data_IF_121564569370
#
_entry.id   IF_121564569370
#
_cell.length_a   1.000
_cell.length_b   1.000
_cell.length_c   1.000
_cell.angle_alpha   90.00
_cell.angle_beta   90.00
_cell.angle_gamma   90.00
#
_symmetry.space_group_name_H-M   'P 1'
#
loop_
_entity.id
_entity.type
_entity.pdbx_description
1 polymer ?
#
# COMPACT_ATOMS: atom_id res chain seq x y z
N UNK A 1 -1.88 -13.14 -14.27
CA UNK A 1 -2.39 -13.81 -13.14
C UNK A 1 -1.75 -15.13 -12.56
N UNK A 2 -1.63 -16.04 -13.94
CA UNK A 2 -1.14 -17.70 -13.13
C UNK A 2 -0.16 -17.49 -12.49
N UNK A 3 1.13 -16.51 -12.13
CA UNK A 3 1.76 -16.41 -11.05
C UNK A 3 1.68 -16.41 -9.56
N UNK A 4 0.01 -15.66 -9.50
CA UNK A 4 -0.62 -15.86 -8.17
C UNK A 4 -1.53 -17.16 -8.23
N UNK A 5 -1.86 -17.51 -8.91
CA UNK A 5 -2.24 -18.83 -8.95
C UNK A 5 -1.07 -20.10 -8.33
N UNK A 6 -0.55 -19.80 -9.15
CA UNK A 6 0.83 -21.10 -8.53
C UNK A 6 1.00 -20.53 -6.96
N UNK A 7 1.31 -19.38 -6.52
CA UNK A 7 1.64 -18.79 -5.28
C UNK A 7 0.19 -19.46 -4.51
N UNK A 8 -1.05 -19.36 -4.72
CA UNK A 8 -1.63 -19.98 -3.49
C UNK A 8 -1.87 -21.26 -3.80
N UNK A 9 -1.58 -22.43 -4.59
CA UNK A 9 -1.37 -23.54 -4.99
C UNK A 9 -0.23 -24.37 -3.92
N UNK A 10 0.29 -23.65 -3.90
CA UNK A 10 1.63 -24.27 -3.00
C UNK A 10 1.36 -23.15 -1.23
N UNK A 11 -0.11 -23.04 -1.21
CA UNK A 11 -0.50 -22.69 0.29
C UNK A 11 0.52 -21.07 0.75
N UNK A 12 0.53 -20.47 0.00
CA UNK A 12 1.35 -19.42 0.27
C UNK A 12 0.22 -18.01 0.48
N UNK A 13 1.00 -17.20 1.17
CA UNK A 13 0.11 -15.79 1.25
C UNK A 13 0.05 -15.05 0.35
N UNK A 14 -0.72 -14.71 -0.99
CA UNK A 14 -0.68 -13.38 -1.84
C UNK A 14 -0.44 -11.92 -1.30
N UNK A 15 0.30 -11.47 -1.85
CA UNK A 15 0.78 -9.88 -1.42
C UNK A 15 0.70 -9.46 -3.37
N UNK A 16 -0.13 -8.97 -3.47
CA UNK A 16 -0.40 -8.26 -5.05
C UNK A 16 -1.75 -6.89 -4.78
N UNK A 17 -0.90 -5.66 -5.57
CA UNK A 17 -1.58 -5.03 -5.74
C UNK A 17 -0.99 -4.02 -6.76
N UNK A 18 -0.15 -2.49 -6.46
CA UNK A 18 -0.32 -1.67 -8.01
C UNK A 18 0.69 -0.53 -7.25
N UNK A 19 0.51 0.42 -8.41
CA UNK A 19 1.33 1.97 -8.56
C UNK A 19 0.34 2.86 -8.90
N UNK A 20 -0.08 3.99 -7.96
CA UNK A 20 -0.72 4.88 -8.85
C UNK A 20 -0.16 6.46 -9.13
N UNK A 21 -0.58 6.67 -9.62
CA UNK A 21 -0.21 8.63 -10.67
C UNK A 21 0.86 8.00 -11.79
N UNK A 22 0.91 6.79 -12.40
CA UNK A 22 1.57 6.39 -13.81
C UNK A 22 1.15 7.27 -14.95
N UNK A 23 0.34 8.20 -14.68
CA UNK A 23 -0.79 8.96 -15.59
C UNK A 23 -2.07 7.73 -15.86
N UNK A 24 -2.40 6.81 -15.39
CA UNK A 24 -3.65 6.58 -15.42
C UNK A 24 -4.93 6.80 -14.87
N UNK A 25 -5.75 6.84 -16.00
CA UNK A 25 -6.98 7.45 -15.70
C UNK A 25 -7.86 6.90 -14.39
N UNK A 26 -8.59 7.79 -13.83
CA UNK A 26 -9.75 7.14 -12.71
C UNK A 26 -10.36 5.55 -13.11
N UNK A 27 -10.68 5.46 -14.43
CA UNK A 27 -11.11 4.17 -14.80
C UNK A 27 -10.49 2.77 -14.24
N UNK A 28 -8.73 3.29 -14.96
CA UNK A 28 -7.73 2.42 -14.85
C UNK A 28 -7.71 1.74 -13.33
N UNK A 29 -7.70 2.99 -12.76
CA UNK A 29 -7.52 3.15 -11.08
C UNK A 29 -8.74 1.94 -10.78
N UNK A 30 -9.97 2.58 -11.06
CA UNK A 30 -10.53 1.11 -10.63
C UNK A 30 -10.71 -0.02 -11.38
N UNK A 31 -10.37 0.05 -12.32
CA UNK A 31 -9.90 -1.58 -13.28
C UNK A 31 -8.92 -2.54 -12.45
N UNK A 32 -7.74 -1.83 -12.04
CA UNK A 32 -7.02 -2.60 -11.19
C UNK A 32 -7.54 -2.87 -9.62
N UNK A 33 -8.02 -1.95 -9.33
CA UNK A 33 -8.92 -2.57 -7.68
C UNK A 33 -10.01 -3.69 -7.96
N UNK A 34 -10.55 -3.45 -8.95
CA UNK A 34 -11.66 -4.48 -9.26
C UNK A 34 -10.98 -5.80 -10.04
N UNK A 35 -10.15 -5.98 -10.72
CA UNK A 35 -9.86 -6.93 -10.90
C UNK A 35 -8.85 -7.82 -9.54
N UNK A 36 -8.29 -6.82 -8.89
CA UNK A 36 -7.98 -7.37 -7.52
C UNK A 36 -9.18 -8.62 -6.12
N UNK A 37 -9.94 -7.35 -6.50
CA UNK A 37 -11.04 -7.63 -5.54
C UNK A 37 -11.95 -9.05 -6.35
N UNK A 38 -11.82 -9.28 -7.63
CA UNK A 38 -12.78 -10.50 -8.18
C UNK A 38 -12.02 -11.90 -8.02
N UNK A 39 -10.59 -11.74 -7.95
CA UNK A 39 -9.84 -12.67 -7.80
C UNK A 39 -10.89 -13.34 -6.36
N UNK A 40 -10.68 -15.31 -6.48
CA UNK A 40 -11.01 -16.04 -5.20
C UNK A 40 -9.72 -16.73 -4.76
N UNK A 41 -9.63 -16.63 -3.82
CA UNK A 41 -9.83 -15.98 -2.98
C UNK A 41 -9.03 -14.11 -3.31
N UNK A 42 -9.33 -13.01 -2.95
CA UNK A 42 -8.74 -11.91 -3.13
C UNK A 42 -7.35 -12.00 -2.44
N UNK A 43 -6.11 -10.87 -2.64
CA UNK A 43 -5.03 -11.34 -1.69
C UNK A 43 -5.38 -10.69 -0.27
N UNK A 44 -4.07 -11.69 0.28
CA UNK A 44 -4.24 -10.86 1.82
C UNK A 44 -3.46 -9.69 2.17
N UNK A 45 -2.92 -9.00 1.23
CA UNK A 45 -2.18 -8.15 1.42
C UNK A 45 -2.19 -7.51 0.26
N UNK A 46 -2.37 -5.95 0.41
CA UNK A 46 -2.89 -5.25 -1.20
C UNK A 46 -2.12 -4.18 -0.83
N UNK A 47 -0.89 -4.13 -1.58
CA UNK A 47 -0.37 -2.71 -1.33
C UNK A 47 -0.31 -1.76 -2.55
N UNK A 48 -0.72 -0.26 -1.93
CA UNK A 48 -0.77 0.44 -2.87
C UNK A 48 0.18 1.66 -2.80
N UNK A 49 1.37 1.45 -3.68
CA UNK A 49 2.19 2.54 -3.86
C UNK A 49 2.01 3.75 -4.20
N UNK A 50 2.32 5.12 -4.42
CA UNK A 50 2.10 6.38 -4.98
C UNK A 50 3.74 6.24 -5.49
N UNK A 51 3.70 6.63 -6.81
CA UNK A 51 4.67 6.84 -7.95
C UNK A 51 5.41 7.84 -7.28
N UNK A 52 7.01 7.42 -7.40
CA UNK A 52 7.73 7.93 -7.06
C UNK A 52 8.52 8.79 -8.32
N UNK A 53 8.66 9.51 -9.15
CA UNK A 53 9.32 9.90 -10.29
C UNK A 53 10.51 9.86 -9.49
N UNK A 54 11.17 8.98 -11.00
CA UNK A 54 12.72 8.48 -10.56
C UNK A 54 12.97 8.98 -12.13
N UNK A 55 14.47 10.19 -11.43
CA UNK A 55 15.34 10.66 -12.80
C UNK A 55 15.84 9.56 -13.70
N UNK A 56 15.91 9.63 -14.81
CA UNK A 56 16.61 8.34 -16.11
C UNK A 56 14.77 7.31 -16.37
N UNK A 57 14.03 7.50 -15.45
CA UNK A 57 12.88 6.49 -15.94
C UNK A 57 12.35 7.27 -16.97
N UNK A 58 11.20 6.34 -17.72
CA UNK A 58 10.47 7.28 -18.65
C UNK A 58 9.35 7.78 -18.03
N UNK A 59 9.11 7.83 -16.56
CA UNK A 59 8.09 8.21 -15.89
C UNK A 59 8.57 9.93 -14.94
N UNK A 60 10.00 9.73 -15.26
CA UNK A 60 10.39 10.97 -14.15
C UNK A 60 9.90 12.20 -14.15
N UNK A 61 9.35 12.75 -15.29
CA UNK A 61 8.53 13.97 -15.38
C UNK A 61 7.07 13.61 -15.36
N UNK A 62 6.59 12.63 -14.88
CA UNK A 62 4.80 12.46 -14.63
C UNK A 62 4.37 13.45 -13.52
N UNK A 63 3.45 13.84 -13.91
CA UNK A 63 2.36 14.93 -13.06
C UNK A 63 1.96 14.07 -11.87
N UNK A 64 2.15 14.78 -10.48
CA UNK A 64 1.80 14.26 -9.42
C UNK A 64 0.51 14.33 -9.53
N UNK A 65 0.21 13.11 -8.86
CA UNK A 65 -1.51 12.75 -8.40
C UNK A 65 -2.62 13.80 -7.28
N UNK A 66 -3.23 13.95 -7.84
CA UNK A 66 -4.04 14.56 -6.46
C UNK A 66 -4.53 13.81 -5.37
N UNK A 67 -3.64 13.96 -3.98
CA UNK A 67 -3.34 13.43 -2.66
C UNK A 67 -5.04 13.05 -3.15
N UNK A 68 -6.12 13.22 -2.96
CA UNK A 68 -7.50 12.77 -2.92
C UNK A 68 -7.85 11.80 -3.60
N UNK A 69 -7.27 11.55 -4.89
CA UNK A 69 -7.25 10.45 -5.33
C UNK A 69 -6.56 9.42 -5.17
N UNK A 70 -5.88 9.84 -4.57
CA UNK A 70 -4.27 8.72 -3.42
C UNK A 70 -5.23 7.88 -2.31
N UNK A 71 -5.80 8.88 -1.69
CA UNK A 71 -6.60 8.69 -0.72
C UNK A 71 -8.31 7.67 -0.95
N UNK A 72 -8.79 8.19 -2.00
CA UNK A 72 -9.90 7.39 -2.44
C UNK A 72 -9.75 6.20 -3.29
N UNK A 73 -8.43 5.72 -3.36
CA UNK A 73 -7.96 4.19 -4.11
C UNK A 73 -7.83 3.90 -2.72
N UNK A 74 -7.08 3.84 -1.37
CA UNK A 74 -7.19 3.62 -0.37
C UNK A 74 -8.49 2.88 0.02
N UNK A 75 -9.45 3.42 0.14
CA UNK A 75 -10.84 3.40 0.20
C UNK A 75 -11.76 2.39 -0.44
N UNK A 76 -11.33 2.59 -1.52
CA UNK A 76 -11.80 2.01 -2.06
C UNK A 76 -11.82 0.77 -2.36
N UNK A 77 -10.26 0.25 -2.16
CA UNK A 77 -9.51 -0.71 -1.59
C UNK A 77 -9.90 -1.69 -0.65
N UNK A 78 -10.17 -0.64 0.87
CA UNK A 78 -10.62 -1.39 2.10
C UNK A 78 -12.13 -2.05 1.63
N UNK A 79 -13.16 -0.94 1.15
CA UNK A 79 -14.70 -1.30 0.80
C UNK A 79 -14.53 -2.57 0.22
N UNK A 80 -13.91 -2.85 -1.03
CA UNK A 80 -14.14 -3.98 -1.97
C UNK A 80 -13.37 -5.08 -1.50
N UNK A 81 -12.32 -5.00 -0.35
CA UNK A 81 -11.26 -6.25 -0.16
C UNK A 81 -11.64 -5.61 1.37
N UNK A 82 -12.69 -6.34 2.43
CA UNK A 82 -13.11 -5.79 3.65
C UNK A 82 -11.68 -6.54 4.68
N UNK A 83 -11.40 -7.10 4.41
CA UNK A 83 -10.49 -8.85 4.88
C UNK A 83 -8.90 -8.32 4.97
N UNK A 84 -8.72 -7.62 3.79
CA UNK A 84 -6.98 -7.90 3.20
C UNK A 84 -6.63 -6.54 4.11
N UNK A 85 -5.11 -6.76 3.96
CA UNK A 85 -3.74 -5.87 4.49
C UNK A 85 -3.74 -4.58 3.59
N UNK A 86 -3.98 -3.47 3.51
CA UNK A 86 -4.26 -2.21 2.51
C UNK A 86 -2.88 -1.53 3.37
N UNK A 87 -1.94 -1.62 2.28
CA UNK A 87 -0.50 -1.20 2.76
C UNK A 87 -0.27 0.00 1.84
N UNK A 88 -0.34 1.00 2.61
CA UNK A 88 0.13 2.31 2.43
C UNK A 88 1.95 1.75 2.49
N UNK A 89 2.41 1.89 0.97
CA UNK A 89 3.67 1.38 0.67
C UNK A 89 4.73 2.55 0.25
N UNK A 90 5.46 2.72 -0.57
CA UNK A 90 5.90 3.38 -1.84
C UNK A 90 5.33 4.82 -1.74
N UNK A 91 5.93 5.79 -1.77
CA UNK A 91 6.20 7.14 -2.13
C UNK A 91 5.32 7.87 -1.21
N UNK A 92 5.07 7.36 0.44
CA UNK A 92 4.69 7.78 1.35
C UNK A 92 5.36 9.18 1.65
N UNK A 93 6.51 9.41 1.94
CA UNK A 93 7.34 10.68 2.33
C UNK A 93 6.51 11.78 1.20
N UNK A 94 6.39 12.27 0.08
CA UNK A 94 6.29 12.47 -0.73
C UNK A 94 4.40 12.93 -0.71
N UNK A 95 3.42 11.96 0.36
CA UNK A 95 2.05 12.52 0.30
C UNK A 95 2.19 13.43 1.61
N UNK A 96 2.87 13.72 2.20
CA UNK A 96 2.81 14.26 3.86
C UNK A 96 1.76 13.84 4.60
N UNK A 97 2.12 14.49 6.08
CA UNK A 97 1.62 14.11 7.55
C UNK A 97 -0.41 14.23 7.30
N UNK A 98 -0.74 14.78 6.79
CA UNK A 98 -1.93 15.02 6.73
C UNK A 98 -2.54 14.05 5.58
N UNK A 99 -2.19 13.45 4.86
CA UNK A 99 -2.91 12.90 3.54
C UNK A 99 -2.35 11.78 3.88
N UNK A 100 -1.24 10.90 4.95
CA UNK A 100 -1.13 9.75 6.00
C UNK A 100 -2.24 9.20 6.44
N UNK A 101 -2.49 10.36 6.90
CA UNK A 101 -3.44 10.19 8.49
C UNK A 101 -4.76 10.00 7.75
N UNK A 102 -4.92 10.99 6.39
CA UNK A 102 -6.48 10.65 6.01
C UNK A 102 -6.38 9.22 5.10
N UNK A 103 -4.88 8.64 4.61
CA UNK A 103 -4.78 7.53 4.13
C UNK A 103 -5.10 6.07 5.11
N UNK A 104 -5.03 6.26 6.66
CA UNK A 104 -4.92 5.49 7.31
C UNK A 104 -6.37 5.71 8.12
N UNK A 105 -7.39 6.56 7.68
CA UNK A 105 -8.75 6.98 8.01
C UNK A 105 -9.08 6.07 7.11
N UNK A 106 -9.04 6.06 5.79
CA UNK A 106 -9.56 5.50 4.65
C UNK A 106 -9.69 3.72 4.62
N UNK A 107 -8.37 3.37 5.58
CA UNK A 107 -8.81 1.89 5.60
C UNK A 107 -7.41 1.17 5.74
N UNK A 108 -5.77 1.86 5.13
CA UNK A 108 -4.87 1.74 5.43
C UNK A 108 -4.42 1.18 6.71
N UNK A 109 -3.86 0.06 6.80
CA UNK A 109 -3.76 -1.19 7.90
C UNK A 109 -2.13 -1.74 7.92
N UNK A 110 -1.66 -1.20 7.01
CA UNK A 110 0.33 -1.69 6.90
C UNK A 110 1.12 -0.46 6.02
N UNK A 111 2.01 -0.46 6.94
CA UNK A 111 3.20 0.38 6.14
C UNK A 111 4.19 -0.35 5.79
N UNK A 112 5.07 0.36 4.94
CA UNK A 112 7.26 0.00 5.24
C UNK A 112 7.66 0.31 6.47
N UNK A 113 8.23 -0.21 7.07
CA UNK A 113 9.24 0.60 8.09
C UNK A 113 10.46 0.49 8.62
N UNK A 114 11.17 1.43 8.48
CA UNK A 114 12.69 2.00 8.60
C UNK A 114 13.23 3.06 7.27
N UNK A 115 14.35 2.91 7.40
CA UNK A 115 14.83 4.27 6.45
C UNK A 115 14.76 4.46 4.85
N UNK A 116 15.01 3.11 4.72
CA UNK A 116 14.86 2.82 2.92
C UNK A 116 13.28 1.66 2.95
N UNK A 117 13.13 2.29 1.17
CA UNK A 117 12.22 1.32 0.81
C UNK A 117 13.10 -0.03 -0.32
N UNK A 118 13.54 -0.27 -1.35
CA UNK A 118 14.09 -1.00 -2.20
C UNK A 118 15.32 0.24 -2.94
N UNK A 119 15.11 1.53 -3.59
CA UNK A 119 16.36 1.91 -3.67
C UNK A 119 15.67 3.71 -3.12
N UNK A 120 14.37 3.55 -2.84
CA UNK A 120 14.37 5.63 -2.38
C UNK A 120 14.29 5.26 -1.09
N UNK A 121 13.85 6.41 -0.32
CA UNK A 121 13.86 6.60 0.85
C UNK A 121 12.59 6.25 1.20
N UNK A 122 12.27 6.15 2.31
CA UNK A 122 11.31 5.88 2.96
C UNK A 122 10.79 6.91 4.62
N UNK A 123 9.69 7.22 4.91
CA UNK A 123 9.62 8.05 5.86
C UNK A 123 10.46 7.66 7.09
N UNK A 124 11.22 8.10 8.03
CA UNK A 124 11.78 7.45 9.48
C UNK A 124 11.21 6.92 10.29
N UNK A 125 11.46 6.24 10.71
CA UNK A 125 10.95 5.22 11.60
C UNK A 125 10.26 5.88 12.89
N UNK A 126 11.05 6.78 13.13
CA UNK A 126 10.46 8.03 14.55
C UNK A 126 9.10 8.67 13.64
N UNK A 127 8.76 9.65 12.98
CA UNK A 127 7.93 9.77 12.27
C UNK A 127 7.12 9.18 11.50
N UNK A 128 7.01 7.54 11.69
CA UNK A 128 6.16 6.73 11.73
C UNK A 128 5.49 6.38 13.14
N UNK A 129 6.57 6.40 13.93
CA UNK A 129 5.71 6.56 15.60
C UNK A 129 4.96 7.40 15.77
N UNK A 130 5.40 8.80 15.95
CA UNK A 130 4.88 10.03 16.23
C UNK A 130 3.27 10.03 15.70
N UNK A 131 3.11 9.69 14.52
CA UNK A 131 2.02 9.60 13.45
C UNK A 131 0.83 8.52 13.93
N UNK A 132 1.58 7.21 14.20
CA UNK A 132 0.37 6.38 15.09
C UNK A 132 -0.06 6.56 15.88
N UNK A 133 0.90 7.08 16.52
CA UNK A 133 0.61 7.57 18.65
C UNK A 133 -0.38 8.25 18.30
N UNK A 134 -0.17 9.70 17.63
CA UNK A 134 -1.28 11.09 17.44
C UNK A 134 -2.25 10.56 16.84
N UNK A 135 -2.67 9.31 15.74
CA UNK A 135 -3.51 8.97 15.08
C UNK A 135 -4.50 7.43 16.18
N UNK A 136 -4.04 7.68 16.83
CA UNK A 136 -4.46 6.32 18.33
C UNK A 136 -4.53 5.15 17.81
N UNK A 137 -3.55 4.84 16.76
CA UNK A 137 -3.76 3.58 15.87
C UNK A 137 -2.03 2.53 17.25
N UNK A 138 -3.41 1.37 17.26
CA UNK A 138 -2.23 0.51 17.95
C UNK A 138 -1.12 -0.40 16.87
N UNK A 139 -0.09 -0.80 16.99
CA UNK A 139 1.07 -1.02 16.45
C UNK A 139 1.00 -2.32 17.17
N UNK A 140 1.13 -3.78 16.69
CA UNK A 140 1.77 -5.12 17.02
C UNK A 140 2.78 -5.07 17.56
N UNK A 141 2.38 -5.33 18.91
CA UNK A 141 3.37 -6.18 19.62
C UNK A 141 4.01 -7.49 19.01
N UNK A 142 5.76 -7.76 19.06
CA UNK A 142 6.01 -8.96 18.38
C UNK A 142 5.68 -10.06 19.10
N UNK A 143 4.55 -10.94 19.04
CA UNK A 143 4.75 -12.22 19.51
C UNK A 143 5.98 -13.18 19.37
N UNK A 144 6.39 -13.35 20.38
CA UNK A 144 7.88 -14.38 20.28
C UNK A 144 6.94 -15.68 19.59
N UNK A 145 7.25 -16.46 18.15
CA UNK A 145 7.12 -17.00 18.03
C UNK A 145 8.04 -17.93 17.94
N UNK A 146 7.86 -19.30 19.81
CA UNK A 146 8.28 -19.90 20.06
C UNK A 146 8.74 -21.19 18.46
N UNK A 147 9.51 -20.78 18.01
CA UNK A 147 9.57 -22.32 17.42
C UNK A 147 9.91 -23.43 18.30
N UNK A 148 8.83 -24.61 17.82
CA UNK A 148 8.66 -25.94 18.26
C UNK A 148 10.14 -26.60 17.42
N UNK A 149 10.93 -27.18 18.42
CA UNK A 149 12.12 -27.40 17.65
C UNK A 149 11.87 -29.55 17.89
#
# INVERSE_FOLDING_TARGET
LDTLQHVRNSGMSVCCGGIVGMGESRRQRAGLIGRLANLTPYPESVPINHLVPVPGTPLAEQPGLDPFEFVRTIAVARITMPKARVRLSAGRQELGRAVQAMCFMAGANSIFYGDKLLTTNNPEAVADLALLQELGLKIKSNVTTEVCV
#
